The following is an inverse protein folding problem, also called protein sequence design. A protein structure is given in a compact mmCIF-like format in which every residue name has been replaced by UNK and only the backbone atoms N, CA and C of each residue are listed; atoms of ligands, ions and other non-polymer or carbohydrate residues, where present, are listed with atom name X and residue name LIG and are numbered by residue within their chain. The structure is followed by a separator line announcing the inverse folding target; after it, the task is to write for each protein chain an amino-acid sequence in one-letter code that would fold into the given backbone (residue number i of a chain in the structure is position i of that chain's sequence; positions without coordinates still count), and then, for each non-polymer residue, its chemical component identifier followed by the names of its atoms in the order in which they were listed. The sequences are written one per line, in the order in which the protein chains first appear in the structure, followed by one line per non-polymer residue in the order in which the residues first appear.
data_IF_047717296530
#
_entry.id   IF_047717296530
#
_cell.length_a   1.000
_cell.length_b   1.000
_cell.length_c   1.000
_cell.angle_alpha   90.00
_cell.angle_beta   90.00
_cell.angle_gamma   90.00
#
_symmetry.space_group_name_H-M   'P 1'
#
loop_
_entity.id
_entity.type
_entity.pdbx_description
1 polymer ?
#
# COMPACT_ATOMS: atom_id res chain seq x y z
N UNK A 1 -49.37 -16.35 -4.36
CA UNK A 1 -48.55 -15.17 -3.49
C UNK A 1 -47.87 -15.78 -3.17
N UNK A 2 -47.36 -17.16 -2.69
CA UNK A 2 -46.65 -17.88 -1.42
C UNK A 2 -45.47 -17.65 -2.88
N UNK A 3 -45.56 -18.12 -3.70
CA UNK A 3 -44.17 -18.40 -4.38
C UNK A 3 -43.22 -16.91 -5.01
N UNK A 4 -43.93 -15.84 -4.86
CA UNK A 4 -43.60 -14.52 -5.07
C UNK A 4 -42.40 -14.05 -3.67
N UNK A 5 -42.95 -14.81 -2.13
CA UNK A 5 -42.16 -14.67 -1.08
C UNK A 5 -41.23 -15.38 -0.77
N UNK A 6 -41.06 -16.39 -1.64
CA UNK A 6 -40.15 -17.08 -1.46
C UNK A 6 -38.88 -16.59 -2.39
N UNK A 7 -39.16 -16.47 -2.96
CA UNK A 7 -38.46 -15.48 -4.45
C UNK A 7 -37.51 -14.21 -3.92
N UNK A 8 -38.47 -13.75 -3.41
CA UNK A 8 -38.11 -12.24 -2.17
C UNK A 8 -36.88 -12.66 -1.48
N UNK A 9 -37.37 -13.89 -0.59
CA UNK A 9 -36.28 -13.95 0.41
C UNK A 9 -35.41 -14.64 0.79
N UNK A 10 -35.10 -15.28 -0.61
CA UNK A 10 -33.75 -15.65 -1.06
C UNK A 10 -32.38 -15.19 -2.06
N UNK A 11 -33.51 -13.99 -2.69
CA UNK A 11 -32.61 -12.75 -2.85
C UNK A 11 -31.97 -12.42 -2.12
N UNK A 12 -32.75 -11.88 -0.72
CA UNK A 12 -32.32 -11.14 0.30
C UNK A 12 -31.31 -11.61 1.10
N UNK A 13 -31.39 -13.37 1.00
CA UNK A 13 -30.49 -13.99 1.95
C UNK A 13 -28.88 -14.29 1.23
N UNK A 14 -29.06 -14.29 -0.65
CA UNK A 14 -28.28 -14.42 -1.38
C UNK A 14 -27.18 -13.18 -1.35
N UNK A 15 -27.98 -11.59 -1.16
CA UNK A 15 -27.01 -10.65 -1.11
C UNK A 15 -26.69 -10.14 0.17
N UNK A 16 -26.90 -10.48 1.01
CA UNK A 16 -26.56 -10.58 2.61
C UNK A 16 -24.81 -11.62 2.69
N UNK A 17 -25.11 -12.68 2.20
CA UNK A 17 -24.18 -13.57 1.66
C UNK A 17 -22.93 -13.21 0.85
N UNK A 18 -23.47 -12.34 -0.09
CA UNK A 18 -22.32 -11.57 -0.67
C UNK A 18 -21.71 -10.49 0.04
N UNK A 19 -22.09 -9.77 0.94
CA UNK A 19 -21.82 -8.56 1.47
C UNK A 19 -21.00 -9.10 2.74
N UNK A 20 -20.95 -10.42 3.13
CA UNK A 20 -20.38 -10.84 4.32
C UNK A 20 -19.22 -11.64 3.51
N UNK A 21 -19.21 -12.45 2.55
CA UNK A 21 -18.39 -13.11 1.93
C UNK A 21 -17.20 -11.65 1.68
N UNK A 22 -17.39 -10.67 0.81
CA UNK A 22 -16.46 -9.13 1.03
C UNK A 22 -15.65 -8.76 1.79
N UNK A 23 -16.39 -8.63 3.21
CA UNK A 23 -15.87 -8.15 4.22
C UNK A 23 -15.11 -9.23 4.89
N UNK A 24 -15.38 -10.35 4.69
CA UNK A 24 -14.35 -11.93 4.94
C UNK A 24 -13.07 -12.00 4.72
N UNK A 25 -13.69 -11.62 2.75
CA UNK A 25 -11.70 -11.77 2.35
C UNK A 25 -11.00 -10.44 2.57
N UNK A 26 -11.33 -9.25 2.88
CA UNK A 26 -10.13 -8.63 2.96
C UNK A 26 -9.73 -8.85 4.09
N UNK A 27 -10.32 -9.29 5.23
CA UNK A 27 -9.78 -9.64 6.94
C UNK A 27 -9.02 -10.92 7.10
N UNK A 28 -9.45 -12.14 5.39
CA UNK A 28 -8.14 -13.19 5.55
C UNK A 28 -6.89 -12.69 4.92
N UNK A 29 -6.94 -11.71 3.84
CA UNK A 29 -5.39 -11.84 3.06
C UNK A 29 -4.78 -10.83 4.53
N UNK A 30 -4.79 -9.89 5.49
CA UNK A 30 -3.70 -9.73 6.13
C UNK A 30 -3.80 -10.64 6.99
N UNK A 31 -4.70 -11.27 7.14
CA UNK A 31 -4.59 -12.47 8.64
C UNK A 31 -3.82 -13.82 7.81
N UNK A 32 -3.60 -13.72 6.86
CA UNK A 32 -3.24 -14.97 6.57
C UNK A 32 -1.77 -14.42 6.34
N UNK A 33 -1.58 -13.44 5.74
CA UNK A 33 -0.10 -12.72 6.10
C UNK A 33 0.81 -13.05 7.05
N UNK A 34 -0.08 -12.34 8.02
CA UNK A 34 0.37 -12.34 9.96
C UNK A 34 0.78 -13.27 10.53
N UNK A 35 -0.21 -14.82 9.63
CA UNK A 35 0.10 -16.22 10.15
C UNK A 35 1.37 -16.84 9.48
N UNK A 36 1.65 -16.22 7.87
CA UNK A 36 2.97 -16.66 7.13
C UNK A 36 4.34 -16.12 7.66
N UNK A 37 3.96 -14.95 8.09
CA UNK A 37 5.33 -14.29 8.84
C UNK A 37 5.18 -14.88 9.74
N UNK A 38 4.35 -15.42 11.22
CA UNK A 38 4.83 -16.26 12.54
C UNK A 38 4.03 -14.93 13.35
N UNK A 39 3.59 -14.26 12.56
CA UNK A 39 3.39 -12.75 13.81
C UNK A 39 2.40 -13.32 14.69
N UNK A 40 1.49 -14.25 14.59
CA UNK A 40 0.61 -14.14 15.41
C UNK A 40 1.09 -14.72 16.98
N UNK A 41 2.49 -15.29 17.12
CA UNK A 41 2.67 -15.73 18.13
C UNK A 41 3.38 -14.41 19.20
N UNK A 42 4.17 -13.27 18.34
CA UNK A 42 4.23 -12.50 19.28
C UNK A 42 2.52 -11.75 20.16
N UNK A 43 1.79 -11.63 19.09
CA UNK A 43 0.38 -10.88 19.63
C UNK A 43 -0.22 -11.40 20.47
N UNK A 44 0.36 -13.33 20.59
CA UNK A 44 -0.80 -14.04 21.58
C UNK A 44 -0.04 -13.39 23.13
N UNK A 45 1.27 -13.43 23.14
CA UNK A 45 2.29 -13.05 24.17
C UNK A 45 2.35 -11.49 24.88
N UNK A 46 1.34 -10.84 23.80
CA UNK A 46 1.01 -9.28 24.48
C UNK A 46 2.23 -8.02 23.75
N UNK A 47 2.67 -8.91 22.51
CA UNK A 47 3.69 -8.17 21.94
C UNK A 47 3.08 -7.45 20.84
N UNK A 48 2.20 -6.10 21.61
CA UNK A 48 1.20 -5.15 20.16
C UNK A 48 1.73 -4.12 19.83
N UNK A 49 2.72 -3.32 20.48
CA UNK A 49 3.45 -2.46 19.87
C UNK A 49 3.49 -1.53 21.11
N UNK A 50 2.69 -2.03 22.02
CA UNK A 50 2.70 -0.66 23.52
C UNK A 50 4.30 -0.12 23.91
N UNK A 51 4.23 1.39 24.13
CA UNK A 51 5.57 2.19 24.49
C UNK A 51 6.44 2.43 22.85
N UNK A 52 6.27 1.72 21.59
CA UNK A 52 7.10 1.90 20.51
C UNK A 52 6.45 2.56 19.84
N UNK A 53 7.75 4.14 19.25
CA UNK A 53 7.17 4.47 18.32
C UNK A 53 7.36 4.09 16.88
N UNK A 54 6.77 4.29 16.35
CA UNK A 54 7.21 3.74 14.74
C UNK A 54 6.97 5.10 14.00
N UNK A 55 8.22 5.62 12.64
CA UNK A 55 8.45 6.28 11.96
C UNK A 55 7.44 5.87 10.37
N UNK A 56 7.12 6.53 10.01
CA UNK A 56 6.15 5.58 8.57
C UNK A 56 6.97 7.15 7.71
N UNK A 57 7.87 6.67 6.76
CA UNK A 57 8.21 7.48 5.79
C UNK A 57 7.82 6.78 4.41
N UNK A 58 6.44 7.99 3.84
CA UNK A 58 5.95 7.29 2.60
C UNK A 58 5.26 8.66 2.34
N UNK A 59 4.30 8.40 1.59
CA UNK A 59 3.32 9.54 0.79
C UNK A 59 2.77 10.34 1.50
N UNK A 60 2.13 10.36 3.02
CA UNK A 60 1.48 10.74 4.02
C UNK A 60 0.99 9.62 5.05
N UNK A 61 -0.28 9.89 5.68
CA UNK A 61 -1.54 9.11 6.34
C UNK A 61 -2.69 9.95 6.17
N UNK A 62 -3.80 8.78 5.82
CA UNK A 62 -4.92 9.59 6.01
C UNK A 62 -5.40 9.11 7.39
N UNK A 63 -5.22 9.99 8.47
CA UNK A 63 -5.39 10.17 9.79
C UNK A 63 -7.24 10.42 9.94
N UNK A 64 -7.86 10.33 9.27
CA UNK A 64 -9.28 10.52 9.43
C UNK A 64 -9.43 9.23 9.09
N UNK A 65 -9.26 8.13 8.49
CA UNK A 65 -9.62 6.49 8.52
C UNK A 65 -10.03 6.39 9.64
N UNK A 66 -11.03 5.39 10.20
CA UNK A 66 -12.29 5.11 11.34
C UNK A 66 -10.54 4.17 11.89
N UNK A 67 -10.15 3.50 11.17
CA UNK A 67 -9.18 2.56 11.86
C UNK A 67 -7.91 3.01 12.52
N UNK A 68 -7.56 4.48 12.15
CA UNK A 68 -5.92 5.45 12.37
C UNK A 68 -6.70 6.54 13.47
N UNK A 69 -7.97 6.52 13.92
CA UNK A 69 -8.17 7.46 14.83
C UNK A 69 -7.88 9.01 14.84
N UNK A 70 -7.16 9.62 14.22
CA UNK A 70 -6.74 10.86 14.09
C UNK A 70 -5.43 10.95 13.90
N UNK A 71 -5.16 12.79 14.19
CA UNK A 71 -3.80 12.73 14.51
C UNK A 71 -3.91 14.03 15.91
N UNK A 72 -2.38 13.79 16.55
CA UNK A 72 -1.82 14.65 17.23
C UNK A 72 -1.98 13.80 18.37
N UNK A 73 -1.81 14.59 19.85
CA UNK A 73 -1.86 13.33 21.50
C UNK A 73 -3.26 12.77 21.47
N UNK A 74 -4.17 12.91 21.28
CA UNK A 74 -5.79 11.92 21.27
C UNK A 74 -6.01 10.94 20.14
N UNK A 75 -4.58 11.45 18.63
CA UNK A 75 -4.95 10.43 17.28
C UNK A 75 -3.90 9.14 17.29
N UNK A 76 -4.01 8.33 16.87
CA UNK A 76 -3.16 7.18 16.35
C UNK A 76 -1.91 7.74 15.82
N UNK A 77 -1.70 8.63 14.88
CA UNK A 77 -0.40 9.58 14.50
C UNK A 77 -0.30 10.78 15.45
N UNK A 78 0.48 10.24 16.11
CA UNK A 78 1.09 11.35 17.07
C UNK A 78 1.43 12.47 16.61
N UNK A 79 2.13 12.01 15.47
CA UNK A 79 3.21 13.48 15.21
C UNK A 79 3.19 13.30 13.26
N UNK A 80 4.30 14.40 12.71
CA UNK A 80 5.40 13.82 12.11
C UNK A 80 5.13 15.37 11.09
N UNK A 81 5.22 15.27 9.52
CA UNK A 81 6.10 16.52 9.02
C UNK A 81 5.43 16.42 7.59
N UNK A 82 4.90 16.62 7.06
CA UNK A 82 5.22 16.93 5.38
C UNK A 82 6.11 17.84 4.78
N UNK A 83 7.19 17.05 4.46
CA UNK A 83 8.20 17.69 2.95
C UNK A 83 8.01 17.98 1.58
N UNK A 84 6.71 17.61 1.26
CA UNK A 84 6.50 17.73 -0.19
C UNK A 84 5.41 19.26 0.26
N UNK A 85 5.11 19.47 1.32
CA UNK A 85 4.27 20.82 1.78
C UNK A 85 4.73 21.91 2.59
N UNK A 86 5.67 21.23 3.66
CA UNK A 86 5.96 22.00 3.96
C UNK A 86 5.63 22.32 5.60
N UNK A 87 4.64 21.79 5.90
CA UNK A 87 3.78 22.04 7.25
C UNK A 87 3.72 20.52 7.91
N UNK A 88 2.88 20.88 9.02
CA UNK A 88 2.83 20.00 10.20
C UNK A 88 1.64 18.66 9.79
N UNK A 89 0.65 18.80 9.12
CA UNK A 89 -0.34 17.85 8.68
C UNK A 89 0.35 17.08 7.12
N UNK A 90 0.92 16.18 7.73
CA UNK A 90 1.35 14.68 6.37
C UNK A 90 0.03 13.95 6.13
N UNK A 91 -1.00 14.64 5.77
CA UNK A 91 -2.22 13.77 5.15
C UNK A 91 -1.63 13.36 3.64
N UNK A 92 -2.14 12.06 3.56
CA UNK A 92 -2.42 11.21 2.53
C UNK A 92 -2.97 11.39 1.62
N UNK A 93 -2.48 11.75 0.31
CA UNK A 93 -3.27 11.85 -0.94
C UNK A 93 -3.25 10.93 -2.02
N UNK A 94 -3.01 9.97 -2.09
CA UNK A 94 -1.99 8.76 -2.62
C UNK A 94 -2.80 7.62 -2.34
N UNK A 95 -2.66 6.91 -0.90
CA UNK A 95 -3.62 6.03 -0.47
C UNK A 95 -2.44 4.97 -0.01
N UNK A 96 -0.90 5.00 -0.69
CA UNK A 96 0.09 3.89 -0.10
C UNK A 96 0.39 4.23 1.45
N UNK A 97 0.99 4.87 1.69
CA UNK A 97 1.04 5.56 3.05
C UNK A 97 0.37 5.22 4.37
N UNK A 98 -0.85 5.84 3.88
CA UNK A 98 -2.26 4.74 4.43
C UNK A 98 -2.27 3.50 4.70
N UNK A 99 -2.43 2.73 3.84
CA UNK A 99 -2.55 1.48 3.62
C UNK A 99 -1.29 0.59 4.53
N UNK A 100 0.21 1.14 4.34
CA UNK A 100 1.25 0.92 4.93
C UNK A 100 0.92 1.09 6.68
N UNK A 101 0.29 2.26 6.70
CA UNK A 101 0.14 2.17 8.59
C UNK A 101 -1.12 1.46 9.38
N UNK A 102 -2.19 1.55 8.23
CA UNK A 102 -2.88 0.42 8.72
C UNK A 102 -2.53 -1.37 8.70
N UNK A 103 -1.11 -1.76 7.73
CA UNK A 103 -0.79 -2.90 8.29
C UNK A 103 0.41 -2.72 9.53
N UNK A 104 0.84 -1.33 9.65
CA UNK A 104 1.63 -1.21 10.66
C UNK A 104 0.77 -1.84 12.11
N UNK A 105 0.05 -0.67 12.04
CA UNK A 105 -0.81 0.15 13.37
C UNK A 105 -2.42 0.01 13.62
N UNK A 106 -3.18 -0.05 12.51
CA UNK A 106 -4.97 0.11 12.62
C UNK A 106 -5.19 -0.62 13.88
N UNK A 107 -6.31 -0.31 14.98
CA UNK A 107 -6.68 -0.39 15.72
C UNK A 107 -8.41 -0.11 15.53
N UNK A 108 -8.89 -0.77 14.50
CA UNK A 108 -10.21 -0.40 14.67
C UNK A 108 -10.98 -2.04 14.08
N UNK A 109 -12.00 -1.82 12.58
CA UNK A 109 -12.21 -2.55 12.33
C UNK A 109 -11.26 -3.62 11.57
N UNK A 110 -9.89 -3.72 11.56
CA UNK A 110 -9.08 -4.85 11.40
C UNK A 110 -8.02 -4.01 12.36
N UNK A 111 -7.13 -5.38 12.81
CA UNK A 111 -6.01 -4.94 13.83
C UNK A 111 -4.74 -4.92 12.77
N UNK A 112 -3.73 -3.96 12.81
CA UNK A 112 -2.48 -4.23 12.62
C UNK A 112 -1.42 -4.98 13.13
N UNK A 113 -0.15 -4.90 13.18
CA UNK A 113 0.61 -5.53 13.09
C UNK A 113 0.99 -5.26 14.66
N UNK A 114 1.25 -4.16 15.07
CA UNK A 114 1.34 -3.35 16.57
C UNK A 114 0.32 -2.06 16.64
N UNK A 115 -0.73 -2.84 17.09
CA UNK A 115 -2.27 -1.69 17.16
C UNK A 115 -1.74 -0.62 18.21
N UNK A 116 -1.44 -1.25 19.37
CA UNK A 116 -0.62 -0.10 20.42
C UNK A 116 0.61 0.64 20.36
N UNK A 117 1.28 0.62 19.16
CA UNK A 117 2.28 1.60 19.15
C UNK A 117 1.60 2.91 18.48
N UNK A 118 2.82 3.75 18.92
CA UNK A 118 2.78 5.27 18.77
C UNK A 118 2.74 5.57 16.97
N UNK A 119 2.32 5.80 15.81
CA UNK A 119 2.67 6.35 14.60
C UNK A 119 2.91 7.76 14.46
N UNK A 120 3.79 8.00 13.45
CA UNK A 120 4.23 9.23 13.18
C UNK A 120 4.70 8.75 11.17
N UNK A 121 3.87 10.08 11.29
CA UNK A 121 4.01 9.92 9.41
C UNK A 121 5.01 11.21 9.08
N UNK A 122 6.25 10.43 8.44
CA UNK A 122 6.80 11.60 7.29
C UNK A 122 6.53 11.50 5.80
N UNK A 123 5.54 12.51 5.43
CA UNK A 123 5.48 12.44 4.25
C UNK A 123 6.80 13.18 3.23
N UNK A 124 7.12 11.90 2.37
CA UNK A 124 8.14 12.80 1.46
C UNK A 124 7.97 12.32 0.05
N UNK A 125 6.82 12.20 -0.43
CA UNK A 125 6.29 11.98 -1.78
C UNK A 125 4.50 12.18 -1.71
N UNK A 126 3.68 13.10 -2.79
CA UNK A 126 2.45 13.05 -3.10
C UNK A 126 2.03 11.88 -4.09
N UNK A 127 2.75 11.79 -4.76
CA UNK A 127 2.18 10.79 -6.36
C UNK A 127 2.55 9.02 -5.97
N UNK A 128 3.26 8.81 -4.52
CA UNK A 128 4.40 7.68 -4.21
C UNK A 128 5.38 6.79 -5.49
N UNK A 129 5.46 7.46 -6.45
CA UNK A 129 6.56 7.16 -7.31
C UNK A 129 7.69 8.30 -7.86
N UNK A 130 7.68 9.11 -7.50
CA UNK A 130 8.69 10.37 -7.10
C UNK A 130 8.94 11.09 -5.91
N UNK A 131 10.18 10.29 -5.41
CA UNK A 131 10.87 10.57 -4.24
C UNK A 131 11.94 11.37 -4.29
N UNK A 132 11.71 12.60 -3.73
CA UNK A 132 13.47 13.08 -3.51
C UNK A 132 14.05 12.13 -2.43
N UNK A 133 15.50 12.27 -2.37
CA UNK A 133 16.14 11.56 -1.50
C UNK A 133 16.37 12.67 -0.40
N UNK A 134 16.86 14.19 -0.52
CA UNK A 134 16.73 14.62 0.39
C UNK A 134 16.06 14.95 1.30
N UNK A 135 14.57 14.93 0.75
CA UNK A 135 13.31 14.23 1.95
C UNK A 135 13.07 13.36 2.42
N UNK A 136 13.65 12.42 1.99
CA UNK A 136 14.17 10.84 2.62
C UNK A 136 14.70 11.11 4.07
N UNK A 137 16.21 11.48 3.70
CA UNK A 137 17.48 12.03 4.62
C UNK A 137 16.60 13.46 5.43
N UNK A 138 16.01 13.69 5.31
CA UNK A 138 15.44 14.87 6.20
C UNK A 138 14.77 14.08 7.08
N UNK A 139 13.80 13.21 6.94
CA UNK A 139 12.53 12.58 7.03
C UNK A 139 13.23 11.74 7.97
N UNK A 140 14.23 10.80 7.95
CA UNK A 140 15.23 10.12 8.56
C UNK A 140 16.18 10.72 10.11
N UNK A 141 16.45 11.79 9.36
CA UNK A 141 17.02 12.96 10.35
C UNK A 141 16.08 13.37 11.63
N UNK A 142 14.30 13.42 10.91
CA UNK A 142 13.62 14.39 11.89
C UNK A 142 13.03 12.81 12.74
N UNK A 143 13.42 11.59 12.09
CA UNK A 143 12.65 10.38 13.26
C UNK A 143 13.92 10.29 14.04
N UNK A 144 15.37 10.55 14.07
CA UNK A 144 15.98 10.44 15.04
C UNK A 144 15.53 11.52 16.37
N UNK A 145 15.43 13.07 15.77
CA UNK A 145 15.05 14.06 16.65
C UNK A 145 13.67 13.52 17.98
N UNK A 146 12.69 12.91 16.61
CA UNK A 146 11.31 12.51 17.40
C UNK A 146 11.87 11.28 18.41
N UNK A 147 13.37 10.62 18.22
CA UNK A 147 13.56 9.56 19.43
C UNK A 147 12.80 8.16 18.81
N UNK A 148 12.38 7.74 17.50
CA UNK A 148 11.42 6.87 17.25
C UNK A 148 12.30 5.46 17.41
N UNK A 149 11.59 4.61 17.91
CA UNK A 149 12.62 3.35 17.71
C UNK A 149 12.07 2.67 16.83
N UNK A 150 11.59 2.37 15.90
CA UNK A 150 11.40 1.33 14.30
C UNK A 150 10.98 2.74 13.49
N UNK A 151 12.07 2.97 12.44
CA UNK A 151 11.67 3.67 11.05
C UNK A 151 11.25 2.18 9.85
N UNK A 152 10.00 2.75 9.26
CA UNK A 152 9.80 1.79 7.97
C UNK A 152 9.55 3.07 6.81
N UNK A 153 10.27 2.85 6.17
CA UNK A 153 10.78 3.59 4.95
C UNK A 153 10.02 2.65 3.44
N UNK A 154 8.94 2.26 3.08
CA UNK A 154 8.55 1.59 2.40
C UNK A 154 8.32 2.08 0.15
N UNK A 155 9.43 3.12 0.21
CA UNK A 155 10.19 3.72 -1.00
C UNK A 155 11.47 3.48 -0.99
N UNK A 156 12.01 4.15 -2.06
CA UNK A 156 13.59 4.23 -2.35
C UNK A 156 13.88 4.91 -3.37
N UNK A 157 14.85 4.56 -4.07
CA UNK A 157 15.37 5.03 -4.99
C UNK A 157 16.22 4.03 -5.95
N UNK A 158 15.91 3.78 -7.25
CA UNK A 158 16.40 2.46 -7.81
C UNK A 158 18.29 2.51 -8.51
N UNK A 159 19.05 3.48 -7.53
CA UNK A 159 20.70 3.60 -7.65
C UNK A 159 20.80 3.86 -6.47
N UNK A 160 21.75 3.29 -6.62
CA UNK A 160 23.09 3.96 -4.89
C UNK A 160 22.86 5.69 -4.84
N UNK A 161 22.80 5.91 -3.31
CA UNK A 161 22.59 6.81 -2.81
C UNK A 161 23.03 7.28 -1.71
N UNK A 162 24.89 7.22 -1.79
CA UNK A 162 25.39 6.87 -0.33
C UNK A 162 24.74 7.80 0.52
N UNK A 163 24.47 8.92 0.24
CA UNK A 163 24.30 10.17 1.66
C UNK A 163 22.47 9.45 2.49
N UNK A 164 21.62 8.88 1.82
CA UNK A 164 20.59 8.33 1.97
C UNK A 164 21.04 7.42 2.88
N UNK A 165 22.27 6.08 2.72
CA UNK A 165 22.83 5.30 3.18
C UNK A 165 23.57 5.58 4.42
N UNK A 166 23.91 6.85 4.64
CA UNK A 166 24.66 7.44 5.27
C UNK A 166 23.62 7.99 6.68
N UNK A 167 22.63 8.62 6.10
CA UNK A 167 21.55 9.16 7.13
C UNK A 167 20.70 7.45 7.94
N UNK A 168 20.60 6.56 6.99
CA UNK A 168 20.29 5.09 7.82
C UNK A 168 20.94 4.90 8.47
N UNK A 169 22.81 4.84 8.23
CA UNK A 169 23.30 4.76 9.62
C UNK A 169 23.26 5.27 10.67
N UNK A 170 23.61 6.47 10.18
CA UNK A 170 23.26 7.59 12.08
C UNK A 170 22.04 7.50 12.27
N UNK A 171 21.00 6.87 12.08
CA UNK A 171 19.90 6.07 12.52
C UNK A 171 19.38 4.96 13.39
N UNK A 172 20.58 3.65 12.71
CA UNK A 172 20.95 2.74 13.37
C UNK A 172 22.34 2.98 14.42
N UNK A 173 22.99 4.00 14.08
CA UNK A 173 23.81 3.90 15.71
C UNK A 173 23.32 4.75 16.74
N UNK A 174 22.16 5.61 16.39
CA UNK A 174 21.07 6.18 17.56
C UNK A 174 20.08 4.87 18.34
N UNK A 175 20.00 3.55 17.94
CA UNK A 175 19.77 2.86 18.18
C UNK A 175 18.00 2.45 17.91
N UNK A 176 18.07 2.92 16.28
CA UNK A 176 16.88 2.92 15.70
C UNK A 176 16.78 1.68 14.70
N UNK A 177 15.70 1.13 14.82
CA UNK A 177 15.22 0.16 13.63
C UNK A 177 15.17 0.38 11.94
N UNK A 178 15.74 0.31 11.36
CA UNK A 178 15.13 0.41 9.78
C UNK A 178 15.20 -0.62 9.56
N UNK A 179 13.55 0.02 8.13
CA UNK A 179 12.99 -1.59 7.77
C UNK A 179 12.68 -0.77 6.60
N UNK A 180 13.29 -1.29 5.46
CA UNK A 180 13.08 -0.80 3.96
C UNK A 180 12.88 -1.70 3.05
N UNK A 181 12.53 -1.14 2.32
CA UNK A 181 11.66 -2.08 0.94
C UNK A 181 12.84 -2.20 -0.22
N UNK A 182 12.90 -3.64 -0.51
CA UNK A 182 13.69 -3.98 -1.21
C UNK A 182 13.65 -3.61 -2.46
N UNK A 183 12.44 -3.31 -3.03
CA UNK A 183 12.06 -2.26 -4.55
C UNK A 183 11.39 -3.23 -5.11
N UNK A 184 11.07 -2.92 -6.53
CA UNK A 184 10.06 -3.86 -7.47
C UNK A 184 10.67 -3.98 -8.82
N UNK A 185 12.37 -4.21 -8.64
CA UNK A 185 13.26 -3.94 -9.85
C UNK A 185 13.73 -5.59 -10.31
N UNK A 186 13.40 -6.70 -8.74
CA UNK A 186 13.34 -7.84 -9.13
C UNK A 186 12.86 -8.53 -10.34
N UNK A 187 13.25 -9.94 -10.30
CA UNK A 187 13.71 -10.74 -9.62
C UNK A 187 15.69 -10.87 -9.65
N UNK A 188 16.10 -10.60 -10.66
CA UNK A 188 17.69 -10.25 -10.92
C UNK A 188 17.75 -9.53 -10.13
N UNK A 189 19.56 -10.18 -10.15
CA UNK A 189 20.67 -9.92 -8.96
C UNK A 189 20.84 -7.89 -8.95
N UNK A 190 21.08 -7.28 -7.99
CA UNK A 190 21.28 -5.72 -7.79
C UNK A 190 20.51 -5.14 -8.51
N UNK A 191 19.20 -5.30 -8.05
CA UNK A 191 18.40 -4.88 -8.34
C UNK A 191 17.61 -3.77 -7.03
N UNK A 192 18.22 -4.23 -5.73
CA UNK A 192 17.75 -3.63 -4.83
C UNK A 192 18.44 -2.07 -4.54
N UNK A 193 17.37 -1.11 -4.50
CA UNK A 193 18.06 0.28 -5.01
C UNK A 193 18.52 0.98 -2.86
N UNK A 194 18.60 2.07 -3.06
CA UNK A 194 18.96 2.91 -1.71
C UNK A 194 17.57 2.96 -0.86
N UNK A 195 17.48 3.55 0.41
CA UNK A 195 18.46 2.40 1.16
C UNK A 195 18.63 1.40 1.07
N UNK A 196 17.64 0.62 0.77
CA UNK A 196 17.27 -0.53 0.80
C UNK A 196 18.25 -1.70 1.00
N UNK A 197 19.83 -1.33 -0.11
CA UNK A 197 20.71 -1.95 -0.36
C UNK A 197 21.46 -2.05 1.19
N UNK A 198 21.63 -1.03 2.19
CA UNK A 198 22.42 -0.56 3.07
C UNK A 198 22.27 -2.01 3.70
N UNK A 199 23.57 -2.62 4.58
CA UNK A 199 23.77 -3.82 5.56
C UNK A 199 23.18 -3.49 6.64
N UNK A 200 22.78 -2.23 7.18
CA UNK A 200 22.71 -2.01 9.03
C UNK A 200 20.71 -2.17 8.73
N UNK A 201 20.38 -2.22 7.71
CA UNK A 201 18.83 -2.22 7.56
C UNK A 201 18.50 -3.68 7.41
N UNK A 202 16.87 -3.83 7.63
CA UNK A 202 16.54 -4.87 7.68
C UNK A 202 15.37 -4.59 6.04
N UNK A 203 16.19 -5.28 5.35
CA UNK A 203 15.57 -5.02 3.57
C UNK A 203 14.47 -6.45 3.50
N UNK A 204 13.39 -5.87 3.20
CA UNK A 204 11.90 -6.58 2.88
C UNK A 204 11.85 -6.92 1.58
N UNK A 205 11.82 -8.08 0.95
CA UNK A 205 11.44 -8.51 -0.35
C UNK A 205 9.73 -8.84 -0.44
N UNK A 206 9.21 -8.76 -1.44
CA UNK A 206 7.97 -9.90 -1.66
C UNK A 206 8.21 -11.61 -1.75
N UNK A 207 7.19 -11.94 -1.20
CA UNK A 207 7.20 -13.37 -1.48
C UNK A 207 5.56 -14.27 -1.51
N UNK A 208 5.32 -14.85 -2.33
CA UNK A 208 4.10 -15.39 -2.81
C UNK A 208 3.82 -15.96 -1.48
N UNK A 209 2.43 -15.90 -1.38
CA UNK A 209 1.75 -16.95 -0.40
C UNK A 209 0.87 -17.63 -0.99
N UNK A 210 0.50 -18.69 -0.65
CA UNK A 210 -0.60 -19.84 -1.37
C UNK A 210 -1.77 -19.41 -1.34
N UNK A 211 -2.10 -17.93 -1.22
CA UNK A 211 -3.50 -17.45 -0.94
C UNK A 211 -3.11 -16.52 -2.08
N UNK A 212 -4.04 -16.81 -3.43
CA UNK A 212 -4.22 -15.92 -4.22
C UNK A 212 -5.92 -15.40 -3.95
N UNK A 213 -5.65 -14.07 -3.18
CA UNK A 213 -7.25 -13.39 -2.76
C UNK A 213 -7.14 -11.99 -3.71
N UNK A 214 -6.93 -11.93 -4.93
CA UNK A 214 -7.22 -10.48 -5.42
C UNK A 214 -8.39 -10.58 -5.63
N UNK A 215 -9.01 -9.28 -5.92
CA UNK A 215 -10.42 -8.83 -6.09
C UNK A 215 -10.03 -8.99 -7.70
N UNK A 216 -10.62 -10.13 -8.26
CA UNK A 216 -10.64 -10.83 -9.61
C UNK A 216 -11.92 -10.41 -9.83
N UNK A 217 -11.61 -9.48 -10.98
CA UNK A 217 -13.34 -9.04 -12.04
C UNK A 217 -12.77 -10.46 -13.21
N UNK A 218 -14.14 -10.41 -13.69
CA UNK A 218 -13.95 -11.88 -15.24
C UNK A 218 -14.33 -10.20 -16.20
N UNK A 219 -13.30 -10.71 -17.55
CA UNK A 219 -13.12 -10.56 -18.26
C UNK A 219 -14.33 -11.14 -19.59
N UNK A 220 -14.88 -10.67 -19.92
CA UNK A 220 -15.80 -12.10 -21.12
C UNK A 220 -15.33 -11.35 -22.36
N UNK A 221 -14.81 -12.46 -23.48
CA UNK A 221 -14.72 -12.19 -24.83
C UNK A 221 -14.96 -13.21 -25.47
N UNK A 222 -16.13 -12.74 -26.06
CA UNK A 222 -16.93 -14.09 -27.31
C UNK A 222 -17.19 -15.36 -25.78
N UNK A 223 -16.63 -16.35 -25.98
CA UNK A 223 -17.04 -17.94 -25.11
C UNK A 223 -15.73 -17.74 -24.03
N UNK A 224 -15.07 -16.69 -24.28
CA UNK A 224 -13.51 -17.28 -23.13
C UNK A 224 -13.89 -15.80 -22.28
N UNK A 225 -13.47 -16.62 -20.78
CA UNK A 225 -13.31 -15.77 -20.02
C UNK A 225 -11.96 -15.39 -19.26
N UNK A 226 -11.61 -14.72 -18.89
CA UNK A 226 -10.43 -13.83 -18.45
C UNK A 226 -10.61 -13.82 -16.69
N UNK A 227 -9.78 -13.67 -15.64
CA UNK A 227 -9.35 -13.17 -14.49
C UNK A 227 -8.83 -12.34 -14.86
N UNK A 228 -8.88 -11.17 -14.68
CA UNK A 228 -8.19 -9.48 -14.35
C UNK A 228 -8.58 -8.61 -13.17
N UNK A 229 -7.63 -8.27 -12.67
CA UNK A 229 -7.28 -7.68 -11.86
C UNK A 229 -7.52 -6.16 -11.88
N UNK A 230 -8.66 -5.65 -11.35
CA UNK A 230 -8.80 -4.32 -11.40
C UNK A 230 -7.81 -3.14 -11.19
N UNK A 231 -7.66 -2.35 -12.15
CA UNK A 231 -6.28 -1.17 -11.63
C UNK A 231 -6.45 -0.12 -10.59
N UNK A 232 -5.72 -0.22 -9.24
CA UNK A 232 -5.13 0.60 -8.67
C UNK A 232 -5.83 1.88 -8.82
N UNK A 233 -7.31 2.49 -7.94
CA UNK A 233 -7.52 3.70 -7.91
C UNK A 233 -8.72 4.16 -9.01
N UNK A 234 -8.58 3.20 -9.48
CA UNK A 234 -10.28 2.70 -10.57
C UNK A 234 -11.50 2.35 -9.56
N UNK A 235 -12.83 3.19 -9.95
CA UNK A 235 -13.77 3.00 -9.34
C UNK A 235 -14.31 1.45 -9.60
N UNK A 236 -15.02 0.81 -8.52
CA UNK A 236 -15.92 -0.32 -8.58
C UNK A 236 -16.56 -0.68 -9.51
N UNK A 237 -16.72 -1.63 -10.54
CA UNK A 237 -17.98 -1.31 -11.35
C UNK A 237 -19.06 -2.34 -10.59
N UNK A 238 -20.05 -1.25 -10.28
CA UNK A 238 -21.32 -1.66 -9.76
C UNK A 238 -21.98 -2.32 -10.69
N UNK A 239 -22.36 -2.80 -11.57
CA UNK A 239 -22.81 -3.76 -12.36
C UNK A 239 -22.14 -4.17 -13.30
N UNK A 240 -22.13 -5.20 -14.16
CA UNK A 240 -21.35 -5.81 -15.96
C UNK A 240 -21.31 -4.95 -16.88
N UNK A 241 -20.55 -4.29 -17.20
CA UNK A 241 -20.37 -3.43 -18.20
C UNK A 241 -20.04 -4.33 -19.82
N UNK A 242 -20.69 -3.65 -20.32
CA UNK A 242 -20.25 -4.45 -22.19
C UNK A 242 -19.90 -3.38 -23.31
N UNK A 243 -18.74 -3.73 -23.69
CA UNK A 243 -17.85 -2.17 -24.69
C UNK A 243 -17.32 -3.13 -24.95
N UNK A 244 -16.85 -2.41 -26.51
CA UNK A 244 -16.00 -2.95 -27.76
C UNK A 244 -14.58 -2.64 -26.98
N UNK A 245 -13.65 -3.39 -27.21
CA UNK A 245 -12.10 -3.35 -26.45
C UNK A 245 -11.18 -2.53 -27.32
N UNK A 246 -10.57 -2.05 -27.01
CA UNK A 246 -9.54 -0.79 -27.78
C UNK A 246 -8.83 -1.17 -27.06
N UNK A 247 -7.71 -1.43 -27.74
CA UNK A 247 -6.10 -1.54 -27.52
C UNK A 247 -5.21 0.07 -27.45
N UNK A 248 -4.94 -0.28 -26.29
CA UNK A 248 -4.49 1.26 -26.08
C UNK A 248 -3.13 1.47 -25.72
N UNK A 249 -1.82 0.13 -26.14
CA UNK A 249 -0.71 0.08 -25.92
C UNK A 249 -0.48 0.28 -24.30
N UNK A 250 0.55 1.38 -24.12
CA UNK A 250 1.36 1.15 -22.58
C UNK A 250 0.12 2.85 -22.13
N UNK A 251 -1.24 3.13 -22.71
CA UNK A 251 -1.91 3.79 -21.81
C UNK A 251 -1.75 5.17 -21.88
N UNK A 252 -0.02 5.53 -22.78
CA UNK A 252 0.75 7.20 -22.80
C UNK A 252 -0.96 7.59 -23.66
N UNK A 253 -0.59 9.11 -23.59
CA UNK A 253 -1.23 10.01 -24.42
C UNK A 253 -0.72 9.73 -26.10
N UNK A 254 0.10 9.30 -26.32
CA UNK A 254 0.72 9.15 -27.38
C UNK A 254 0.80 7.76 -28.28
N UNK A 255 -0.26 7.14 -27.63
CA UNK A 255 -0.75 5.62 -27.74
C UNK A 255 -2.27 5.47 -27.85
N UNK A 256 -2.52 6.85 -27.61
CA UNK A 256 -4.21 7.07 -27.32
C UNK A 256 -4.43 7.98 -28.45
N UNK A 257 -3.47 8.66 -29.57
CA UNK A 257 -3.75 9.71 -30.25
C UNK A 257 -4.71 8.98 -31.38
N UNK A 258 -5.56 9.61 -32.10
CA UNK A 258 -6.48 9.17 -32.46
C UNK A 258 -7.45 7.89 -32.59
N UNK A 259 -7.09 7.39 -31.52
CA UNK A 259 -8.07 5.71 -31.19
C UNK A 259 -9.27 6.54 -30.20
N UNK A 260 -10.22 6.57 -30.81
CA UNK A 260 -11.94 6.54 -30.59
C UNK A 260 -11.69 5.44 -29.03
N UNK A 261 -11.93 6.10 -27.84
CA UNK A 261 -11.42 5.08 -26.22
C UNK A 261 -13.39 5.32 -26.07
N UNK A 262 -14.38 6.45 -26.21
CA UNK A 262 -15.33 6.48 -25.61
C UNK A 262 -16.32 5.42 -26.09
N UNK A 263 -17.19 5.27 -24.59
CA UNK A 263 -17.40 3.75 -24.23
C UNK A 263 -17.20 2.37 -24.59
N UNK A 264 -15.69 2.39 -24.41
CA UNK A 264 -15.08 1.03 -25.10
C UNK A 264 -14.53 0.56 -23.52
N UNK A 265 -14.23 -0.51 -23.71
CA UNK A 265 -12.76 -1.33 -22.57
C UNK A 265 -11.34 -1.10 -22.97
N UNK A 266 -11.33 -0.17 -22.24
CA UNK A 266 -9.68 -0.13 -22.83
C UNK A 266 -8.65 -1.52 -22.59
N UNK A 267 -7.97 -1.96 -23.06
CA UNK A 267 -6.95 -2.65 -23.02
C UNK A 267 -5.53 -1.94 -22.86
N UNK A 268 -4.91 -2.28 -22.04
CA UNK A 268 -3.48 -1.58 -21.79
C UNK A 268 -2.39 -2.67 -21.54
N UNK A 269 -1.15 -2.69 -21.85
CA UNK A 269 -0.03 -2.74 -21.72
C UNK A 269 0.40 -2.66 -20.31
N UNK A 270 0.88 -3.36 -18.82
CA UNK A 270 1.84 -2.94 -17.81
C UNK A 270 2.84 -3.17 -18.30
N UNK A 271 3.75 -2.32 -18.16
CA UNK A 271 4.92 -2.32 -18.49
C UNK A 271 5.77 -0.91 -18.55
N UNK A 272 6.97 -0.88 -19.02
CA UNK A 272 7.95 0.34 -19.97
C UNK A 272 8.17 -0.26 -21.22
N UNK A 273 8.46 1.01 -22.34
CA UNK A 273 8.64 0.57 -23.46
C UNK A 273 10.23 0.71 -23.63
N UNK A 274 10.96 0.39 -24.30
CA UNK A 274 12.50 0.40 -24.19
C UNK A 274 13.47 1.62 -24.00
N UNK A 275 12.59 2.24 -23.65
CA UNK A 275 12.97 3.98 -23.26
C UNK A 275 13.32 4.08 -21.38
N UNK A 276 12.00 3.29 -20.95
CA UNK A 276 11.93 3.66 -19.90
C UNK A 276 11.32 4.29 -19.43
N UNK A 277 10.32 4.59 -20.05
CA UNK A 277 9.23 5.16 -19.58
C UNK A 277 7.99 4.33 -18.53
N UNK A 278 7.67 4.46 -17.47
CA UNK A 278 7.26 4.06 -16.66
C UNK A 278 5.60 4.07 -17.29
N UNK A 279 4.44 2.76 -17.36
CA UNK A 279 3.38 3.26 -17.77
C UNK A 279 2.39 2.53 -16.49
N UNK A 280 1.62 2.93 -16.21
CA UNK A 280 0.69 2.59 -15.17
C UNK A 280 0.06 1.30 -15.13
#
# INVERSE_FOLDING_TARGET
VVEKFLVFSLAFVLCITCFIASSNEEQNTLSSSIKLVGAQLPKQNGLDGQGIKIGIIDTGVDFDHPDLHGYGKSGRISGGYDYVNTDKRPIDVNGHGTEVAGIIGANGSFSGMAPRSQLFSYKVSSSGEAVSSEYIIQAISRAIEDKMNVVNISLGVNRTNDESENAVDEAVKKGIVIVTAAGNNGPDDMTIGSPGRDFNVITVGASYNNITSSLVSTLEVGSKQYNVIPMLGTDVLKSPTTGKIVYGGYGRVKDLQGIDVKDSILLEQRGSDTKGEKVF
#
